data_IF_485271439417
#
_entry.id   IF_485271439417
#
_cell.length_a   1.000
_cell.length_b   1.000
_cell.length_c   1.000
_cell.angle_alpha   90.00
_cell.angle_beta   90.00
_cell.angle_gamma   90.00
#
_symmetry.space_group_name_H-M   'P 1'
#
loop_
_entity.id
_entity.type
_entity.pdbx_description
1 polymer ?
#
# COMPACT_ATOMS: atom_id res chain seq x y z
N UNK A 1 17.00 32.21 0.56
CA UNK A 1 16.18 32.61 -0.44
C UNK A 1 15.95 30.92 -0.83
N UNK A 2 16.41 30.12 -0.67
CA UNK A 2 16.46 28.89 -1.34
C UNK A 2 15.17 27.69 -0.97
N UNK A 3 15.11 28.38 0.36
CA UNK A 3 14.18 27.46 0.64
C UNK A 3 12.32 27.68 0.40
N UNK A 4 12.24 28.74 -0.30
CA UNK A 4 10.69 29.55 -0.59
C UNK A 4 10.83 28.77 -1.93
N UNK A 5 11.41 27.69 -2.47
CA UNK A 5 11.38 27.30 -4.22
C UNK A 5 10.60 25.99 -3.67
N UNK A 6 11.44 25.18 -2.62
CA UNK A 6 11.07 24.00 -2.21
C UNK A 6 9.59 24.01 -1.61
N UNK A 7 8.90 24.83 -1.14
CA UNK A 7 7.55 24.73 -0.57
C UNK A 7 6.31 24.87 -1.86
N UNK A 8 6.78 25.52 -2.81
CA UNK A 8 5.90 25.66 -4.38
C UNK A 8 5.41 24.37 -5.02
N UNK A 9 6.61 23.36 -4.48
CA UNK A 9 5.92 21.83 -4.94
C UNK A 9 5.15 20.90 -4.42
N UNK A 10 4.57 21.20 -2.60
CA UNK A 10 3.74 20.43 -2.42
C UNK A 10 2.35 21.36 -2.37
N UNK A 11 2.15 22.56 -2.86
CA UNK A 11 0.27 22.86 -3.04
C UNK A 11 -0.11 22.27 -4.14
N UNK A 12 0.28 22.31 -5.15
CA UNK A 12 -0.56 21.29 -6.38
C UNK A 12 -0.81 20.15 -5.86
N UNK A 13 -0.65 19.32 -5.02
CA UNK A 13 -0.91 18.47 -4.29
C UNK A 13 -2.02 18.30 -3.53
N UNK A 14 -2.62 19.47 -2.73
CA UNK A 14 -3.63 19.56 -2.07
C UNK A 14 -4.58 20.42 -2.79
N UNK A 15 -4.76 20.92 -4.16
CA UNK A 15 -5.61 21.45 -4.50
C UNK A 15 -6.68 21.51 -4.28
N UNK A 16 -7.96 21.92 -5.08
CA UNK A 16 -9.22 21.31 -5.17
C UNK A 16 -9.10 21.09 -6.24
N UNK A 17 -10.24 19.74 -6.72
CA UNK A 17 -10.61 18.95 -8.01
C UNK A 17 -10.83 20.27 -9.09
N UNK A 18 -11.54 21.23 -8.57
CA UNK A 18 -11.97 22.10 -10.15
C UNK A 18 -10.62 23.10 -10.55
N UNK A 19 -9.92 22.89 -9.71
CA UNK A 19 -8.65 24.07 -9.99
C UNK A 19 -7.52 23.22 -10.49
N UNK A 20 -7.59 21.79 -10.18
CA UNK A 20 -6.22 21.05 -11.01
C UNK A 20 -7.24 20.59 -12.25
N UNK A 21 -8.25 20.40 -13.03
CA UNK A 21 -9.11 20.43 -14.45
C UNK A 21 -8.59 21.53 -15.07
N UNK A 22 -8.86 22.92 -14.27
CA UNK A 22 -8.63 24.26 -15.07
C UNK A 22 -7.00 24.63 -15.33
N UNK A 23 -6.17 23.98 -14.22
CA UNK A 23 -4.53 23.94 -14.61
C UNK A 23 -4.92 22.90 -15.70
N UNK A 24 -4.60 22.06 -15.55
CA UNK A 24 -4.42 20.90 -16.83
C UNK A 24 -4.75 20.89 -18.15
N UNK A 25 -6.09 21.81 -17.86
CA UNK A 25 -6.89 21.84 -19.55
C UNK A 25 -5.79 23.10 -20.08
N UNK A 26 -5.43 23.98 -19.01
CA UNK A 26 -4.85 25.41 -19.52
C UNK A 26 -3.82 24.57 -19.94
N UNK A 27 -2.74 23.91 -19.40
CA UNK A 27 -1.27 23.13 -19.84
C UNK A 27 -1.35 22.37 -21.16
N UNK A 28 -2.59 21.76 -21.22
CA UNK A 28 -2.89 21.00 -22.66
C UNK A 28 -3.07 22.04 -23.95
N UNK A 29 -3.62 22.88 -23.58
CA UNK A 29 -4.08 23.93 -24.86
C UNK A 29 -2.71 24.44 -25.01
N UNK A 30 -1.86 24.53 -24.16
CA UNK A 30 -0.28 25.07 -24.71
C UNK A 30 0.88 23.98 -25.50
N UNK A 31 -0.13 22.83 -25.45
CA UNK A 31 1.14 21.19 -25.77
C UNK A 31 1.64 20.97 -25.32
N UNK A 32 2.00 21.17 -23.51
CA UNK A 32 2.97 20.62 -22.68
C UNK A 32 2.32 19.30 -22.41
N UNK A 33 3.12 18.63 -23.03
CA UNK A 33 2.90 16.61 -22.28
C UNK A 33 3.44 16.86 -21.18
N UNK A 34 2.70 17.04 -20.06
CA UNK A 34 3.34 16.67 -19.10
C UNK A 34 3.08 15.18 -18.85
N UNK A 35 3.85 14.49 -19.27
CA UNK A 35 3.62 12.77 -18.99
C UNK A 35 3.77 12.89 -16.99
N UNK A 36 2.73 12.84 -16.37
CA UNK A 36 2.43 12.99 -14.87
C UNK A 36 3.17 11.76 -14.49
N UNK A 37 4.20 11.77 -13.34
CA UNK A 37 4.43 10.73 -12.64
C UNK A 37 3.33 9.38 -12.84
N UNK A 38 3.59 8.59 -13.73
CA UNK A 38 2.24 7.59 -13.39
C UNK A 38 2.83 6.94 -12.03
N UNK A 39 2.10 7.35 -10.85
CA UNK A 39 1.72 6.33 -9.61
C UNK A 39 1.86 5.05 -10.10
N UNK A 40 2.53 4.28 -9.69
CA UNK A 40 1.92 3.43 -9.62
C UNK A 40 0.68 3.05 -8.84
N UNK A 41 -0.29 2.47 -9.45
CA UNK A 41 -1.35 2.35 -8.69
C UNK A 41 -1.24 0.68 -8.53
N UNK A 42 0.15 0.60 -7.95
CA UNK A 42 -0.41 -0.82 -7.32
C UNK A 42 -1.52 -0.97 -6.42
N UNK A 43 -2.28 -1.44 -6.69
CA UNK A 43 -2.79 -2.43 -6.52
C UNK A 43 -2.60 -2.98 -6.08
N UNK A 44 -1.96 -3.14 -5.00
CA UNK A 44 -1.18 -4.63 -4.02
C UNK A 44 -2.86 -5.06 -3.70
N UNK A 45 -3.16 -5.98 -4.63
CA UNK A 45 -4.25 -7.44 -4.55
C UNK A 45 -4.30 -7.44 -3.14
N UNK A 46 -4.69 -6.87 -2.13
CA UNK A 46 -4.06 -7.20 -0.60
C UNK A 46 -4.62 -8.59 -0.49
N UNK A 47 -3.61 -9.46 -0.49
CA UNK A 47 -3.29 -11.02 -0.30
C UNK A 47 -4.80 -10.97 0.50
N UNK A 48 -5.46 -11.95 0.68
CA UNK A 48 -6.74 -12.04 1.61
C UNK A 48 -6.00 -12.71 2.68
N UNK A 49 -5.78 -12.19 4.11
CA UNK A 49 -5.05 -12.83 5.46
C UNK A 49 -6.17 -13.53 5.79
N UNK A 50 -5.97 -14.64 6.24
CA UNK A 50 -6.64 -15.71 7.27
C UNK A 50 -5.99 -15.41 8.76
N UNK A 51 -6.95 -16.07 9.67
CA UNK A 51 -7.18 -16.10 11.22
C UNK A 51 -5.99 -16.79 11.22
N UNK A 52 -4.80 -16.84 12.34
CA UNK A 52 -3.77 -17.64 12.54
C UNK A 52 -4.48 -18.99 13.42
N UNK A 53 -4.20 -20.60 12.37
CA UNK A 53 -4.55 -21.93 13.14
C UNK A 53 -3.90 -22.40 13.87
N UNK A 54 -2.78 -21.40 14.64
CA UNK A 54 -2.12 -22.15 15.90
C UNK A 54 -2.69 -21.15 17.10
N UNK A 55 -3.42 -19.95 17.12
CA UNK A 55 -4.18 -19.38 17.81
C UNK A 55 -5.31 -19.51 18.51
N UNK A 56 -6.07 -19.38 19.68
CA UNK A 56 -6.94 -20.19 20.38
C UNK A 56 -8.32 -19.22 19.71
N UNK A 57 -9.24 -20.04 19.56
CA UNK A 57 -10.49 -19.33 18.76
C UNK A 57 -10.97 -17.74 19.36
N UNK A 58 -11.19 -17.90 20.57
CA UNK A 58 -11.06 -16.71 21.15
C UNK A 58 -10.15 -15.21 20.91
N UNK A 59 -8.91 -15.65 20.60
CA UNK A 59 -7.77 -14.17 20.62
C UNK A 59 -8.04 -13.72 18.55
N UNK A 60 -8.63 -14.30 17.76
CA UNK A 60 -8.56 -14.24 16.59
C UNK A 60 -7.61 -13.04 15.67
N UNK A 61 -6.24 -14.12 16.19
CA UNK A 61 -4.94 -12.94 15.43
C UNK A 61 -5.04 -13.11 14.55
N UNK A 62 -5.03 -12.68 13.76
CA UNK A 62 -4.85 -11.87 11.79
C UNK A 62 -3.27 -12.70 11.36
N UNK A 63 -3.61 -13.49 11.10
CA UNK A 63 -2.41 -13.96 10.17
C UNK A 63 -1.39 -12.93 9.12
N UNK A 64 0.02 -13.26 9.31
CA UNK A 64 0.33 -12.67 9.12
C UNK A 64 1.78 -13.53 8.08
N UNK A 65 1.82 -14.28 8.16
CA UNK A 65 2.92 -14.97 7.27
C UNK A 65 1.75 -16.55 6.97
N UNK A 66 2.45 -17.28 5.87
CA UNK A 66 1.85 -18.75 5.85
C UNK A 66 3.13 -19.78 6.54
N UNK A 67 2.86 -21.16 6.98
CA UNK A 67 3.63 -21.98 7.22
C UNK A 67 3.92 -22.93 5.63
N UNK A 68 5.19 -23.39 5.51
CA UNK A 68 5.93 -23.37 4.51
C UNK A 68 5.71 -25.20 3.88
N UNK A 69 5.15 -25.50 4.84
CA UNK A 69 4.91 -26.88 4.91
C UNK A 69 3.29 -26.77 4.55
N UNK A 70 2.41 -26.90 5.29
CA UNK A 70 1.12 -26.96 5.26
C UNK A 70 0.31 -25.88 4.67
N UNK A 71 0.82 -24.41 4.14
CA UNK A 71 0.14 -23.51 4.28
C UNK A 71 -0.81 -22.41 4.96
N UNK A 72 -1.06 -23.00 6.30
CA UNK A 72 -2.00 -22.18 7.29
C UNK A 72 -1.16 -21.17 7.68
N UNK A 73 -2.60 -20.26 7.62
CA UNK A 73 -2.01 -18.97 8.20
C UNK A 73 -1.46 -18.72 9.75
N UNK A 74 -0.41 -18.13 10.30
CA UNK A 74 0.43 -17.77 11.04
C UNK A 74 0.45 -16.20 11.61
N UNK A 75 0.29 -16.01 12.70
CA UNK A 75 0.28 -14.62 13.38
C UNK A 75 1.46 -14.51 13.05
N UNK A 76 2.18 -12.93 13.89
CA UNK A 76 3.92 -12.67 14.28
C UNK A 76 4.58 -13.49 15.02
N UNK A 77 3.28 -14.00 16.54
CA UNK A 77 4.14 -14.84 17.42
C UNK A 77 4.57 -16.17 16.94
N UNK A 78 3.15 -16.90 15.94
CA UNK A 78 3.68 -18.48 15.10
C UNK A 78 4.36 -17.90 14.03
N UNK A 79 4.63 -16.85 13.53
CA UNK A 79 5.56 -16.96 12.28
C UNK A 79 6.82 -17.34 12.20
N UNK A 80 6.82 -18.42 12.49
CA UNK A 80 8.42 -19.47 12.03
C UNK A 80 8.19 -19.64 10.74
N UNK A 81 9.23 -20.13 10.21
CA UNK A 81 9.31 -20.87 8.96
C UNK A 81 7.95 -21.97 8.59
N UNK A 82 8.05 -22.51 9.87
CA UNK A 82 6.70 -23.69 9.79
C UNK A 82 6.32 -23.77 11.42
N UNK A 83 5.01 -24.07 10.79
CA UNK A 83 4.32 -23.91 12.65
C UNK A 83 4.92 -25.24 13.21
N UNK A 84 4.18 -24.61 14.25
CA UNK A 84 4.25 -26.29 15.51
C UNK A 84 3.78 -27.28 15.33
N UNK A 85 3.08 -27.82 14.25
CA UNK A 85 2.26 -28.61 14.14
C UNK A 85 2.95 -30.03 12.94
N UNK A 86 3.34 -28.75 12.43
CA UNK A 86 4.34 -29.44 11.01
C UNK A 86 5.81 -29.36 11.43
N UNK A 87 6.71 -29.25 12.56
CA UNK A 87 7.92 -29.09 12.96
C UNK A 87 7.61 -30.72 14.02
N UNK A 88 6.90 -30.82 14.28
CA UNK A 88 6.17 -32.34 14.86
C UNK A 88 6.97 -33.63 13.33
#
# INVERSE_FOLDING_TARGET
MRDQILRRHQTLVTASRPLKHLMETTLQSMGIDIGGPVMPTQETRRRKRGRCSVCPWKKDRKGASQCKKCKQFLCKEHSIAVCHTCFK
#
